data_IF_697272925317
#
_entry.id   IF_697272925317
#
_cell.length_a   1.000
_cell.length_b   1.000
_cell.length_c   1.000
_cell.angle_alpha   90.00
_cell.angle_beta   90.00
_cell.angle_gamma   90.00
#
_symmetry.space_group_name_H-M   'P 1'
#
loop_
_entity.id
_entity.type
_entity.pdbx_description
1 polymer ?
#
# COMPACT_ATOMS: atom_id res chain seq x y z
N UNK A 1 3.06 16.06 5.49
CA UNK A 1 2.65 15.46 6.73
C UNK A 1 2.45 14.02 6.72
N UNK A 2 2.91 13.01 7.25
CA UNK A 2 2.75 11.85 7.39
C UNK A 2 1.71 11.62 8.86
N UNK A 3 0.22 11.88 8.49
CA UNK A 3 -0.70 11.61 9.28
C UNK A 3 -1.24 10.50 9.39
N UNK A 4 -0.65 9.42 10.92
CA UNK A 4 -1.56 7.95 11.02
C UNK A 4 -2.98 8.50 11.74
N UNK A 5 -3.87 8.39 10.87
CA UNK A 5 -5.33 8.11 11.45
C UNK A 5 -5.88 6.78 11.80
N UNK A 6 -6.38 7.36 12.81
CA UNK A 6 -7.13 5.75 13.84
C UNK A 6 -8.52 6.09 13.59
N UNK A 7 -9.29 5.29 13.34
CA UNK A 7 -10.82 5.15 13.21
C UNK A 7 -11.50 3.84 13.84
N UNK A 8 -12.42 4.04 14.58
CA UNK A 8 -13.01 2.91 15.09
C UNK A 8 -14.52 3.04 14.38
N UNK A 9 -14.52 1.75 14.00
CA UNK A 9 -15.39 0.81 12.87
C UNK A 9 -15.88 -0.22 13.77
N UNK A 10 -17.41 -0.58 13.30
CA UNK A 10 -17.97 -2.31 13.82
C UNK A 10 -17.32 -3.17 12.73
N UNK A 11 -17.50 -4.35 12.91
CA UNK A 11 -17.33 -5.20 11.86
C UNK A 11 -18.74 -5.42 11.73
N UNK A 12 -19.63 -5.68 10.55
CA UNK A 12 -20.83 -5.59 10.17
C UNK A 12 -21.10 -7.15 8.92
N UNK A 13 -21.82 -7.23 9.03
CA UNK A 13 -22.59 -8.67 7.16
C UNK A 13 -22.40 -7.67 6.36
N UNK A 14 -21.94 -8.22 5.18
CA UNK A 14 -22.14 -7.50 3.87
C UNK A 14 -22.68 -8.97 3.41
N UNK A 15 -23.57 -8.95 2.74
CA UNK A 15 -24.10 -10.44 2.13
C UNK A 15 -23.87 -11.57 3.24
N UNK A 16 -23.09 -12.10 2.67
CA UNK A 16 -22.70 -13.62 3.60
C UNK A 16 -21.43 -13.81 4.05
N UNK A 17 -20.68 -12.48 3.45
CA UNK A 17 -19.60 -11.99 4.60
C UNK A 17 -19.45 -10.98 6.00
N UNK A 18 -18.53 -11.42 6.27
CA UNK A 18 -17.98 -10.01 6.87
C UNK A 18 -17.20 -9.01 6.50
N UNK A 19 -17.57 -7.94 7.23
CA UNK A 19 -16.62 -6.87 6.76
C UNK A 19 -16.46 -5.46 7.68
N UNK A 20 -15.32 -4.82 7.01
CA UNK A 20 -15.61 -3.03 7.87
C UNK A 20 -15.52 -2.03 7.13
N UNK A 21 -16.27 -0.89 7.14
CA UNK A 21 -16.62 -0.17 6.49
C UNK A 21 -15.36 1.40 6.21
N UNK A 22 -14.76 1.34 5.38
CA UNK A 22 -13.35 1.81 5.76
C UNK A 22 -13.02 3.35 4.69
N UNK A 23 -14.01 3.23 3.79
CA UNK A 23 -14.45 4.11 2.73
C UNK A 23 -13.13 5.61 3.14
N UNK A 24 -13.35 6.67 4.17
CA UNK A 24 -12.14 7.53 4.24
C UNK A 24 -11.01 7.41 4.01
N UNK A 25 -10.25 5.73 4.75
CA UNK A 25 -9.33 5.09 4.91
C UNK A 25 -8.92 4.75 3.15
N UNK A 26 -9.69 4.12 2.29
CA UNK A 26 -9.31 4.02 1.18
C UNK A 26 -9.11 5.31 0.35
N UNK A 27 -10.13 6.62 0.65
CA UNK A 27 -9.74 7.46 -0.33
C UNK A 27 -8.48 8.13 0.32
N UNK A 28 -7.92 8.31 1.44
CA UNK A 28 -6.81 8.61 1.89
C UNK A 28 -5.49 8.12 1.61
N UNK A 29 -5.46 6.52 0.83
CA UNK A 29 -4.54 5.85 0.27
C UNK A 29 -4.61 6.00 -1.39
N UNK A 30 -5.58 6.75 -1.91
CA UNK A 30 -5.76 6.90 -3.50
C UNK A 30 -6.41 5.27 -4.11
N UNK A 31 -7.29 4.74 -3.38
CA UNK A 31 -7.77 3.07 -3.51
C UNK A 31 -9.19 3.95 -3.72
N UNK A 32 -10.22 3.62 -5.20
CA UNK A 32 -11.40 3.49 -5.43
C UNK A 32 -11.88 2.39 -6.03
N UNK A 33 -13.51 2.44 -6.59
CA UNK A 33 -14.04 1.37 -6.98
C UNK A 33 -13.33 0.63 -8.22
N UNK A 34 -12.93 -0.51 -8.00
CA UNK A 34 -12.51 -1.32 -9.06
C UNK A 34 -10.75 -1.71 -9.15
N UNK A 35 -10.32 -0.88 -8.37
CA UNK A 35 -9.03 -1.43 -7.95
C UNK A 35 -8.38 -2.65 -7.08
N UNK A 36 -7.57 -3.48 -7.28
CA UNK A 36 -6.87 -4.10 -6.99
C UNK A 36 -6.23 -3.82 -5.44
N UNK A 37 -6.46 -4.49 -4.38
CA UNK A 37 -5.36 -4.66 -3.12
C UNK A 37 -5.16 -5.89 -2.41
N UNK A 38 -3.94 -5.93 -1.59
CA UNK A 38 -3.26 -6.71 -0.93
C UNK A 38 -3.73 -6.76 0.35
N UNK A 39 -4.05 -7.55 1.04
CA UNK A 39 -4.32 -7.91 2.02
C UNK A 39 -3.65 -9.12 3.18
N UNK A 40 -2.39 -8.25 3.29
CA UNK A 40 -1.53 -9.27 4.54
C UNK A 40 -1.91 -9.39 6.09
N UNK A 41 -2.20 -10.48 6.69
CA UNK A 41 -2.98 -11.22 8.01
C UNK A 41 -1.23 -11.42 8.73
N UNK A 42 -0.90 -10.36 9.59
CA UNK A 42 -0.06 -10.65 10.42
C UNK A 42 -0.79 -11.13 12.22
N UNK A 43 -1.27 -12.05 12.14
CA UNK A 43 -2.16 -12.98 12.78
C UNK A 43 -1.54 -12.54 14.61
N UNK A 44 -0.11 -12.80 14.57
CA UNK A 44 0.41 -12.86 16.12
C UNK A 44 0.26 -11.67 16.87
N UNK A 45 0.43 -10.44 15.88
CA UNK A 45 -0.31 -8.95 16.17
C UNK A 45 -1.55 -8.78 16.03
N UNK A 46 -2.18 -9.57 15.30
CA UNK A 46 -3.41 -9.12 15.68
C UNK A 46 -4.34 -8.00 14.65
N UNK A 47 -3.24 -8.64 13.55
CA UNK A 47 -3.36 -6.77 12.47
C UNK A 47 -3.83 -7.36 11.13
N UNK A 48 -4.63 -6.84 10.63
CA UNK A 48 -4.76 -6.75 9.19
C UNK A 48 -4.16 -5.33 8.01
N UNK A 49 -2.96 -5.38 7.28
CA UNK A 49 -2.98 -4.60 6.43
C UNK A 49 -2.78 -4.36 5.06
N UNK A 50 -3.62 -3.54 5.14
CA UNK A 50 -4.57 -3.30 2.91
C UNK A 50 -3.47 -2.39 2.46
N UNK A 51 -3.06 -2.77 1.08
CA UNK A 51 -2.07 -1.96 0.63
C UNK A 51 -2.58 -2.11 -1.22
N UNK A 52 -2.54 -0.77 -1.51
CA UNK A 52 -2.81 -0.90 -3.01
C UNK A 52 -1.58 -2.19 -3.83
N UNK A 53 -2.51 -2.86 -4.83
CA UNK A 53 -1.57 -4.07 -5.58
C UNK A 53 -1.04 -2.85 -6.50
N UNK A 54 0.49 -3.33 -6.51
CA UNK A 54 1.17 -2.64 -7.88
C UNK A 54 1.17 -4.03 -8.33
N UNK A 55 0.70 -3.40 -9.74
CA UNK A 55 0.51 -4.55 -11.04
C UNK A 55 1.79 -4.21 -11.79
N UNK A 56 2.50 -5.09 -11.84
CA UNK A 56 4.01 -4.85 -13.05
C UNK A 56 3.55 -4.87 -14.81
N UNK A 57 3.41 -3.85 -14.83
CA UNK A 57 2.99 -3.43 -16.58
C UNK A 57 3.77 -4.92 -17.39
N UNK A 58 3.17 -5.16 -18.28
CA UNK A 58 2.72 -6.55 -19.05
C UNK A 58 4.43 -5.91 -20.14
N UNK A 59 5.42 -7.10 -19.83
CA UNK A 59 6.60 -7.04 -20.78
C UNK A 59 7.83 -6.67 -19.14
N UNK A 60 7.36 -6.23 -18.24
CA UNK A 60 8.64 -6.23 -17.18
C UNK A 60 8.34 -7.56 -16.10
N UNK A 61 10.15 -7.69 -15.96
CA UNK A 61 10.28 -8.83 -15.30
C UNK A 61 9.60 -8.36 -13.37
N UNK A 62 8.72 -9.08 -12.77
CA UNK A 62 8.45 -8.55 -11.30
C UNK A 62 9.88 -8.45 -10.45
N UNK A 63 10.74 -8.89 -10.53
CA UNK A 63 12.09 -8.54 -9.73
C UNK A 63 12.64 -7.20 -10.52
N UNK A 64 12.41 -6.63 -11.42
CA UNK A 64 12.17 -5.18 -12.04
C UNK A 64 12.32 -4.51 -11.02
N UNK A 65 11.20 -3.81 -10.39
CA UNK A 65 11.06 -3.43 -9.18
C UNK A 65 12.05 -3.62 -8.10
N UNK A 66 12.27 -4.68 -7.86
CA UNK A 66 13.36 -4.99 -6.62
C UNK A 66 14.99 -4.19 -6.96
N UNK A 67 15.18 -4.55 -8.00
CA UNK A 67 16.24 -3.85 -8.57
C UNK A 67 16.03 -2.60 -8.75
N UNK A 68 15.29 -2.04 -9.42
CA UNK A 68 15.27 -0.33 -9.34
C UNK A 68 15.25 -0.27 -7.81
N UNK A 69 14.26 -0.59 -7.12
CA UNK A 69 14.51 0.13 -5.62
C UNK A 69 15.85 -0.33 -4.91
N UNK A 70 16.36 -1.23 -5.10
CA UNK A 70 18.14 -1.79 -4.70
C UNK A 70 18.50 -0.51 -5.37
N UNK A 71 18.63 -0.17 -6.30
CA UNK A 71 19.98 0.96 -7.07
C UNK A 71 19.56 2.49 -6.43
N UNK A 72 17.72 2.57 -6.63
CA UNK A 72 17.92 3.67 -5.59
C UNK A 72 17.91 4.11 -4.39
N UNK A 73 18.15 3.16 -3.51
CA UNK A 73 18.36 3.05 -1.82
C UNK A 73 20.16 3.06 -2.24
N UNK A 74 20.59 2.44 -3.02
CA UNK A 74 22.13 2.58 -3.37
C UNK A 74 22.46 4.08 -3.66
N UNK A 75 21.97 4.64 -4.34
CA UNK A 75 22.70 6.27 -4.99
C UNK A 75 21.51 7.09 -4.20
N UNK A 76 20.77 7.05 -3.02
CA UNK A 76 20.51 8.08 -3.05
C UNK A 76 21.15 9.38 -2.68
N UNK A 77 21.86 9.06 -1.71
CA UNK A 77 22.72 10.07 -0.97
C UNK A 77 23.36 10.91 -2.89
N UNK A 78 23.94 10.41 -3.55
CA UNK A 78 23.91 10.98 -5.07
C UNK A 78 23.11 11.73 -5.69
N UNK A 79 21.56 11.17 -5.80
CA UNK A 79 20.72 11.78 -6.67
C UNK A 79 20.03 12.93 -5.54
N UNK A 80 19.96 12.94 -4.09
CA UNK A 80 19.90 13.96 -3.49
C UNK A 80 20.93 14.88 -3.36
N UNK A 81 22.30 14.95 -3.59
CA UNK A 81 22.91 15.66 -3.82
C UNK A 81 23.02 16.63 -5.32
N UNK A 82 22.07 15.77 -5.99
CA UNK A 82 22.14 16.57 -7.80
C UNK A 82 20.83 17.49 -7.40
N UNK A 83 20.19 17.65 -6.36
CA UNK A 83 18.74 18.39 -6.19
C UNK A 83 19.56 19.71 -5.70
N UNK A 84 20.61 19.76 -4.70
CA UNK A 84 21.57 21.03 -4.82
C UNK A 84 21.79 22.04 -5.55
N UNK A 85 21.63 21.90 -7.04
CA UNK A 85 22.57 22.62 -8.21
C UNK A 85 21.63 23.09 -9.15
#
# INVERSE_FOLDING_TARGET
MNGVTTMNRKVTRIGNSLGVAITDALKQVGLGLGDDVDIVVRKEQGEIVIRKRVTVPEGFDPRFFDILTKNMEEYRETIEGLKDR
#
